data_IF_180478518852
#
_entry.id   IF_180478518852
#
_cell.length_a   1.000
_cell.length_b   1.000
_cell.length_c   1.000
_cell.angle_alpha   90.00
_cell.angle_beta   90.00
_cell.angle_gamma   90.00
#
_symmetry.space_group_name_H-M   'P 1'
#
loop_
_entity.id
_entity.type
_entity.pdbx_description
1 polymer ?
#
# COMPACT_ATOMS: atom_id res chain seq x y z
N UNK A 1 0.92 -0.49 15.55
CA UNK A 1 -0.13 -0.06 15.04
C UNK A 1 -0.69 1.11 14.92
N UNK A 2 -0.76 1.48 16.46
CA UNK A 2 -0.68 3.13 17.40
C UNK A 2 -0.30 4.10 15.91
N UNK A 3 1.18 3.88 15.86
CA UNK A 3 1.56 4.88 15.01
C UNK A 3 0.71 5.29 13.25
N UNK A 4 0.24 3.76 13.15
CA UNK A 4 -0.69 4.00 11.71
C UNK A 4 -1.89 4.88 11.76
N UNK A 5 -2.75 4.25 13.44
CA UNK A 5 -3.90 5.32 13.68
C UNK A 5 -3.94 6.54 13.92
N UNK A 6 -2.61 7.15 14.18
CA UNK A 6 -2.34 8.73 14.47
C UNK A 6 -1.93 9.28 13.31
N UNK A 7 -1.36 8.84 12.14
CA UNK A 7 -0.82 9.09 10.67
C UNK A 7 -2.55 9.31 9.85
N UNK A 8 -3.06 8.12 10.15
CA UNK A 8 -4.51 8.07 9.49
C UNK A 8 -5.51 9.51 10.18
N UNK A 9 -5.27 9.51 11.69
CA UNK A 9 -6.02 10.98 11.84
C UNK A 9 -5.58 12.17 11.65
N UNK A 10 -3.87 12.21 11.40
CA UNK A 10 -3.22 13.42 10.94
C UNK A 10 -3.33 13.39 9.39
N UNK A 11 -3.57 12.35 8.67
CA UNK A 11 -4.10 12.40 7.29
C UNK A 11 -5.51 13.24 7.14
N UNK A 12 -6.52 12.76 7.63
CA UNK A 12 -7.30 13.34 7.45
C UNK A 12 -7.28 14.92 8.36
N UNK A 13 -6.69 15.28 9.47
CA UNK A 13 -7.46 16.20 9.94
C UNK A 13 -6.22 17.58 8.97
N UNK A 14 -5.42 17.14 8.22
CA UNK A 14 -4.49 17.94 6.78
C UNK A 14 -5.41 18.48 5.51
N UNK A 15 -6.45 16.90 5.52
CA UNK A 15 -6.97 17.17 4.35
C UNK A 15 -8.48 17.29 4.13
N UNK A 16 -9.05 17.57 5.31
CA UNK A 16 -10.67 17.55 5.63
C UNK A 16 -11.01 18.59 4.88
N UNK A 17 -10.88 19.89 4.86
CA UNK A 17 -11.07 20.56 4.11
C UNK A 17 -10.73 21.29 2.98
N UNK A 18 -9.99 20.45 1.92
CA UNK A 18 -9.71 20.03 0.35
C UNK A 18 -10.48 20.03 -0.11
N UNK A 19 -10.85 21.11 -1.48
CA UNK A 19 -11.68 20.91 -2.09
C UNK A 19 -11.30 19.53 -3.31
N UNK A 20 -12.44 19.01 -4.34
CA UNK A 20 -12.01 17.82 -4.74
C UNK A 20 -11.64 18.48 -6.37
N UNK A 21 -10.29 18.00 -6.47
CA UNK A 21 -9.32 18.55 -7.04
C UNK A 21 -9.84 16.97 -8.76
N UNK A 22 -10.03 16.45 -8.26
CA UNK A 22 -10.01 15.31 -9.58
C UNK A 22 -8.61 14.36 -9.38
N UNK A 23 -7.60 14.56 -8.47
CA UNK A 23 -6.57 13.62 -8.76
C UNK A 23 -6.55 12.48 -7.83
N UNK A 24 -5.93 11.48 -8.83
CA UNK A 24 -5.91 9.95 -8.16
C UNK A 24 -4.68 10.32 -7.58
N UNK A 25 -4.41 8.73 -6.91
CA UNK A 25 -2.98 8.34 -6.64
C UNK A 25 -1.85 8.19 -7.77
N UNK A 26 -2.29 8.15 -8.81
CA UNK A 26 -1.48 8.07 -10.25
C UNK A 26 -1.11 9.45 -10.72
N UNK A 27 -2.00 10.68 -10.20
CA UNK A 27 -1.68 11.49 -10.66
C UNK A 27 -0.63 12.40 -9.72
N UNK A 28 0.02 11.44 -8.13
CA UNK A 28 0.52 11.93 -7.34
C UNK A 28 2.02 12.40 -8.02
N UNK A 29 2.41 13.52 -7.41
CA UNK A 29 3.33 14.57 -8.19
C UNK A 29 4.92 13.38 -7.27
N UNK A 30 5.81 14.31 -7.87
CA UNK A 30 7.36 13.54 -7.39
C UNK A 30 7.90 14.00 -5.97
N UNK A 31 7.18 14.33 -5.54
CA UNK A 31 7.40 15.94 -4.32
C UNK A 31 6.64 15.22 -2.92
N UNK A 32 5.15 15.69 -3.15
CA UNK A 32 4.85 16.02 -2.02
C UNK A 32 3.72 14.35 -2.42
N UNK A 33 3.77 13.59 -3.18
CA UNK A 33 2.88 12.22 -3.53
C UNK A 33 1.54 12.38 -3.15
N UNK A 34 0.93 11.22 -2.62
CA UNK A 34 -0.11 10.75 -3.05
C UNK A 34 -0.65 11.88 -1.62
N UNK A 35 -0.51 12.32 -0.34
CA UNK A 35 -1.00 13.23 0.49
C UNK A 35 -1.53 14.57 -0.60
N UNK A 36 -1.50 14.82 -1.57
CA UNK A 36 -1.69 16.03 -2.27
C UNK A 36 -2.92 15.58 -3.00
N UNK A 37 -3.35 14.46 -3.11
CA UNK A 37 -4.20 13.89 -4.19
C UNK A 37 -5.75 13.32 -2.96
N UNK A 38 -6.95 13.46 -4.45
CA UNK A 38 -7.95 13.29 -3.15
C UNK A 38 -8.55 11.78 -2.69
N UNK A 39 -7.04 10.85 -2.98
CA UNK A 39 -7.22 9.31 -2.31
C UNK A 39 -7.23 9.83 -0.56
N UNK A 40 -5.78 10.99 -0.33
CA UNK A 40 -5.58 11.39 1.18
C UNK A 40 -7.03 11.82 1.74
N UNK A 41 -8.39 12.16 1.47
CA UNK A 41 -9.13 12.72 2.00
C UNK A 41 -10.04 11.71 2.67
N UNK A 42 -10.17 10.98 2.40
CA UNK A 42 -10.64 9.78 3.20
C UNK A 42 -9.91 8.40 3.57
N UNK A 43 -8.74 8.60 3.30
CA UNK A 43 -7.84 7.39 3.78
C UNK A 43 -8.16 6.92 4.96
N UNK A 44 -8.61 5.81 4.88
CA UNK A 44 -8.37 5.06 6.10
C UNK A 44 -8.67 3.41 5.54
N UNK A 45 -7.04 3.04 5.68
CA UNK A 45 -6.33 1.74 5.48
C UNK A 45 -7.38 0.15 5.89
N UNK A 46 -7.62 0.62 7.28
CA UNK A 46 -7.86 -0.48 8.40
C UNK A 46 -9.12 -1.14 7.70
N UNK A 47 -10.01 -0.85 6.99
CA UNK A 47 -11.00 -2.14 6.39
C UNK A 47 -10.64 -3.00 5.22
N UNK A 48 -9.62 -2.90 4.75
CA UNK A 48 -9.05 -3.61 3.37
C UNK A 48 -7.90 -4.39 4.41
N UNK A 49 -6.75 -3.76 5.24
CA UNK A 49 -6.19 -5.01 6.19
C UNK A 49 -7.49 -5.90 6.85
N UNK A 50 -7.99 -5.16 7.80
CA UNK A 50 -8.86 -5.80 8.28
C UNK A 50 -9.62 -7.59 7.45
N UNK A 51 -10.05 -6.63 6.30
CA UNK A 51 -10.48 -7.74 5.29
C UNK A 51 -8.96 -8.93 4.70
N UNK A 52 -8.41 -8.59 4.83
CA UNK A 52 -7.17 -9.04 4.47
C UNK A 52 -6.78 -10.14 5.60
N UNK A 53 -6.96 -9.55 6.57
CA UNK A 53 -6.69 -10.37 7.33
C UNK A 53 -7.33 -11.75 7.96
N UNK A 54 -8.88 -11.05 7.80
CA UNK A 54 -9.98 -11.94 8.03
C UNK A 54 -9.80 -13.32 7.10
N UNK A 55 -10.01 -13.05 4.88
CA UNK A 55 -9.45 -13.80 4.30
C UNK A 55 -8.58 -14.93 4.51
N UNK A 56 -7.30 -14.84 5.80
CA UNK A 56 -6.34 -15.10 5.48
C UNK A 56 -5.57 -15.10 4.78
N UNK A 57 -5.44 -13.89 3.98
CA UNK A 57 -4.93 -13.16 2.32
C UNK A 57 -3.36 -12.87 2.71
N UNK A 58 -2.44 -13.41 2.58
CA UNK A 58 -1.21 -13.25 2.70
C UNK A 58 -0.27 -12.00 1.96
N UNK A 59 -0.07 -10.94 2.43
CA UNK A 59 -0.03 -9.61 1.91
C UNK A 59 0.72 -8.68 2.67
N UNK A 60 1.83 -8.29 2.14
CA UNK A 60 2.89 -7.48 2.78
C UNK A 60 2.32 -5.93 2.87
N UNK A 61 2.33 -5.01 3.49
CA UNK A 61 2.50 -3.75 2.83
C UNK A 61 3.85 -3.01 3.04
N UNK A 62 3.80 -2.33 1.66
CA UNK A 62 4.87 -1.50 1.31
C UNK A 62 5.13 -0.07 1.75
N UNK A 63 5.73 0.52 0.77
CA UNK A 63 5.76 1.87 0.52
C UNK A 63 5.17 2.79 2.11
N UNK A 64 4.21 3.71 1.81
CA UNK A 64 4.92 4.86 2.83
C UNK A 64 4.06 4.07 4.41
N UNK A 65 3.01 3.82 4.18
CA UNK A 65 2.59 3.14 5.01
C UNK A 65 3.27 1.77 5.88
N UNK A 66 3.87 1.45 5.57
CA UNK A 66 5.16 0.55 6.30
C UNK A 66 6.36 1.36 6.83
N UNK A 67 6.72 2.44 6.06
CA UNK A 67 7.61 3.68 6.76
C UNK A 67 6.29 4.55 8.03
N UNK A 68 5.68 4.43 7.95
CA UNK A 68 4.87 4.85 9.21
C UNK A 68 4.88 3.96 10.13
N UNK A 69 4.96 2.52 9.91
CA UNK A 69 4.93 1.59 10.82
C UNK A 69 6.76 1.46 11.63
N UNK A 70 7.13 1.85 10.43
CA UNK A 70 8.42 1.94 11.13
C UNK A 70 8.93 3.09 12.25
N UNK A 71 7.57 4.15 12.26
CA UNK A 71 7.65 5.19 12.54
C UNK A 71 8.00 7.15 11.94
N UNK A 72 8.44 6.46 10.34
CA UNK A 72 8.33 8.34 9.84
C UNK A 72 7.03 8.56 9.89
N UNK A 73 7.05 9.85 10.27
CA UNK A 73 6.50 10.85 10.22
C UNK A 73 5.59 11.77 8.87
N UNK A 74 6.55 11.17 7.74
CA UNK A 74 5.62 11.21 5.98
C UNK A 74 4.23 10.70 5.94
N UNK A 75 2.81 11.57 5.80
CA UNK A 75 2.03 11.08 5.96
C UNK A 75 1.61 10.57 4.20
N UNK A 76 0.47 10.07 3.39
CA UNK A 76 0.45 9.53 2.29
C UNK A 76 -1.12 9.22 2.53
N UNK A 77 -1.47 8.88 0.84
CA UNK A 77 -3.31 8.86 0.96
C UNK A 77 -3.53 7.99 0.02
N UNK A 78 -2.87 6.63 0.06
CA UNK A 78 -2.63 5.21 -0.68
C UNK A 78 -2.04 4.78 0.06
N UNK A 79 -2.45 2.98 -0.48
CA UNK A 79 -2.02 1.72 0.42
C UNK A 79 -1.63 0.79 -0.56
N UNK A 80 0.17 0.90 -1.00
CA UNK A 80 0.84 0.00 -1.82
C UNK A 80 0.90 -1.26 -0.74
N UNK A 81 1.11 -2.75 -1.71
CA UNK A 81 1.01 -3.79 -1.07
C UNK A 81 1.49 -4.60 -2.08
N UNK A 82 2.20 -5.94 -1.48
CA UNK A 82 3.01 -6.98 -2.14
C UNK A 82 2.16 -8.33 -1.66
N UNK A 83 2.38 -9.10 -2.63
CA UNK A 83 1.92 -10.32 -2.52
C UNK A 83 2.75 -11.03 -3.14
N UNK A 84 2.54 -12.61 -2.76
CA UNK A 84 3.70 -13.79 -3.38
C UNK A 84 3.26 -13.57 -4.93
N UNK A 85 2.17 -13.54 -5.67
CA UNK A 85 1.75 -13.51 -7.22
C UNK A 85 1.05 -15.57 -6.83
N UNK A 86 1.54 -16.12 -5.80
CA UNK A 86 1.10 -17.26 -6.08
C UNK A 86 -0.55 -17.36 -6.54
N UNK A 87 -0.49 -18.53 -7.27
CA UNK A 87 -2.39 -18.64 -7.56
C UNK A 87 -3.07 -19.09 -6.41
N UNK A 88 -2.51 -20.01 -5.93
CA UNK A 88 -3.16 -20.76 -4.74
C UNK A 88 -3.34 -19.98 -3.31
N UNK A 89 -2.91 -18.19 -3.59
CA UNK A 89 -3.27 -17.17 -2.54
C UNK A 89 -4.07 -16.43 -2.91
N UNK A 90 -4.43 -16.37 -4.55
CA UNK A 90 -5.15 -15.31 -4.94
C UNK A 90 -6.99 -15.69 -4.62
N UNK A 91 -7.30 -16.54 -4.64
CA UNK A 91 -9.00 -16.46 -3.71
C UNK A 91 -9.34 -15.85 -2.30
N UNK A 92 -7.93 -15.29 -1.27
CA UNK A 92 -8.37 -15.37 -0.39
C UNK A 92 -8.32 -13.65 -0.36
N UNK A 93 -7.49 -13.34 -1.85
CA UNK A 93 -6.81 -11.88 -2.35
C UNK A 93 -8.64 -11.21 -2.87
N UNK A 94 -9.40 -12.19 -3.55
CA UNK A 94 -10.57 -11.56 -4.29
C UNK A 94 -11.86 -11.77 -3.12
N UNK A 95 -11.31 -12.06 -1.87
CA UNK A 95 -12.75 -12.36 -1.09
C UNK A 95 -12.42 -11.36 -0.32
N UNK A 96 -11.15 -10.99 -0.19
CA UNK A 96 -11.03 -9.68 1.08
C UNK A 96 -11.34 -7.91 0.10
N UNK A 97 -11.05 -8.18 -1.19
CA UNK A 97 -11.44 -6.93 -1.75
C UNK A 97 -12.62 -6.95 -2.30
N UNK A 98 -13.50 -8.20 -2.57
CA UNK A 98 -14.48 -8.01 -2.48
C UNK A 98 -15.45 -7.26 -1.72
N UNK A 99 -15.02 -8.24 -0.67
CA UNK A 99 -15.81 -7.50 0.91
C UNK A 99 -15.53 -6.09 1.20
N UNK A 100 -15.07 -5.34 0.91
CA UNK A 100 -14.48 -3.97 0.79
C UNK A 100 -15.13 -3.18 -0.34
N UNK A 101 -15.81 -4.35 -1.26
CA UNK A 101 -16.17 -3.34 -2.71
C UNK A 101 -15.29 -2.87 -3.60
N UNK A 102 -14.08 -3.06 -3.56
CA UNK A 102 -12.76 -2.83 -4.55
C UNK A 102 -13.16 -2.90 -5.89
N UNK A 103 -12.52 -1.85 -6.59
CA UNK A 103 -12.76 -1.92 -8.26
C UNK A 103 -11.13 -2.37 -8.37
N UNK A 104 -10.75 -2.79 -9.39
CA UNK A 104 -9.50 -3.28 -9.75
C UNK A 104 -8.98 -2.64 -11.38
N UNK A 105 -8.08 -1.68 -12.00
CA UNK A 105 -7.66 -1.97 -13.08
C UNK A 105 -6.12 -2.55 -12.88
N UNK A 106 -5.72 -2.35 -14.73
CA UNK A 106 -4.63 -2.79 -15.07
C UNK A 106 -3.59 -1.54 -15.32
N UNK A 107 -2.64 -1.90 -15.75
CA UNK A 107 -1.11 -0.53 -15.75
C UNK A 107 -1.64 0.51 -16.39
N UNK A 108 -2.82 -0.15 -17.60
CA UNK A 108 -3.21 1.43 -18.82
C UNK A 108 -4.80 1.78 -18.41
N UNK A 109 -4.92 1.31 -16.98
CA UNK A 109 -6.24 2.28 -16.55
C UNK A 109 -7.70 1.36 -16.84
N UNK A 110 -6.88 0.27 -17.70
CA UNK A 110 -8.45 -0.50 -17.59
C UNK A 110 -8.84 -1.53 -16.82
N UNK A 111 -10.45 -1.01 -16.51
CA UNK A 111 -10.96 -2.36 -15.48
C UNK A 111 -10.98 -3.91 -15.74
N UNK A 112 -10.28 -4.22 -14.74
CA UNK A 112 -10.40 -5.82 -14.51
C UNK A 112 -10.76 -6.23 -13.82
N UNK A 113 -11.70 -7.44 -14.17
CA UNK A 113 -12.80 -8.41 -12.96
C UNK A 113 -11.79 -8.43 -11.66
N UNK A 114 -12.59 -8.36 -10.74
CA UNK A 114 -12.31 -8.90 -9.58
C UNK A 114 -12.28 -10.55 -8.95
N UNK A 115 -11.27 -11.00 -9.97
CA UNK A 115 -11.58 -12.75 -10.08
C UNK A 115 -9.91 -12.91 -9.93
N UNK A 116 -9.51 -14.45 -10.58
CA UNK A 116 -8.45 -14.87 -9.81
C UNK A 116 -7.94 -14.37 -11.87
N UNK A 117 -8.13 -14.16 -13.02
CA UNK A 117 -7.14 -13.50 -13.93
C UNK A 117 -6.50 -12.34 -13.69
N UNK A 118 -7.43 -11.37 -12.99
CA UNK A 118 -6.70 -10.04 -12.72
C UNK A 118 -5.59 -10.38 -11.57
N UNK A 119 -5.58 -11.78 -10.65
CA UNK A 119 -4.02 -11.71 -9.74
C UNK A 119 -3.22 -12.66 -10.38
N UNK A 120 -3.42 -12.70 -11.94
CA UNK A 120 -1.84 -13.28 -12.97
C UNK A 120 -1.40 -11.67 -13.05
N UNK A 121 -1.83 -10.33 -13.00
CA UNK A 121 -0.99 -9.28 -13.72
C UNK A 121 0.35 -9.55 -12.60
N UNK A 122 1.43 -8.58 -12.79
CA UNK A 122 2.75 -8.11 -12.03
C UNK A 122 1.93 -7.21 -11.16
N UNK A 123 1.30 -6.50 -11.65
CA UNK A 123 0.45 -5.56 -10.67
C UNK A 123 -0.73 -5.45 -11.27
N UNK A 124 -1.62 -4.63 -10.04
CA UNK A 124 -3.29 -4.65 -10.79
C UNK A 124 -3.13 -3.25 -9.62
N UNK A 125 -4.03 -1.87 -10.07
CA UNK A 125 -4.55 -1.28 -8.88
C UNK A 125 -5.56 -1.34 -8.34
N UNK A 126 -5.88 -1.20 -7.21
CA UNK A 126 -7.26 -1.19 -6.70
C UNK A 126 -8.04 0.07 -6.21
N UNK A 127 -9.17 0.46 -5.93
CA UNK A 127 -10.16 1.40 -5.34
C UNK A 127 -11.09 0.80 -4.33
N UNK A 128 -11.37 1.39 -3.52
CA UNK A 128 -12.14 1.33 -2.57
C UNK A 128 -12.66 2.68 -1.85
N UNK A 129 -13.37 2.46 -0.94
CA UNK A 129 -14.33 3.78 -0.51
C UNK A 129 -12.81 4.77 -0.04
N UNK A 130 -12.46 4.09 1.28
CA UNK A 130 -11.47 4.14 1.88
C UNK A 130 -9.75 4.24 1.61
N UNK A 131 -9.71 3.48 0.68
CA UNK A 131 -8.30 3.08 0.58
C UNK A 131 -8.11 2.47 -1.18
N UNK A 132 -7.03 3.30 -1.65
CA UNK A 132 -6.81 3.18 -3.03
C UNK A 132 -4.93 2.99 -2.99
N UNK A 133 -4.52 2.30 -3.77
CA UNK A 133 -2.91 1.76 -4.18
C UNK A 133 -2.95 0.85 -5.09
N UNK A 134 -1.54 0.41 -5.41
CA UNK A 134 -0.62 -0.93 -5.79
C UNK A 134 -1.11 -2.36 -5.35
N UNK A 135 -1.53 -2.92 -5.82
CA UNK A 135 -1.35 -4.49 -5.02
C UNK A 135 -0.10 -4.99 -6.41
N UNK A 136 1.02 -5.29 -6.03
CA UNK A 136 1.94 -5.64 -6.61
C UNK A 136 2.52 -6.99 -6.35
N UNK A 137 3.30 -7.82 -7.49
CA UNK A 137 3.92 -9.13 -7.28
C UNK A 137 5.34 -8.89 -7.69
N UNK A 138 6.33 -9.92 -7.12
CA UNK A 138 7.86 -9.87 -7.44
C UNK A 138 8.17 -10.38 -8.88
N UNK A 139 6.87 -10.61 -9.42
CA UNK A 139 7.05 -10.41 -11.27
C UNK A 139 7.49 -9.16 -11.71
N UNK A 140 6.74 -8.43 -10.55
CA UNK A 140 6.89 -6.58 -11.89
C UNK A 140 8.54 -6.40 -11.76
N UNK A 141 9.26 -5.35 -12.71
CA UNK A 141 10.29 -5.03 -13.37
C UNK A 141 11.29 -4.48 -11.88
N UNK A 142 11.10 -5.31 -10.80
CA UNK A 142 12.08 -4.05 -9.44
C UNK A 142 13.58 -4.03 -9.49
N UNK A 143 13.83 -4.00 -10.86
CA UNK A 143 15.40 -3.77 -11.15
C UNK A 143 16.18 -5.36 -10.51
N UNK A 144 16.81 -5.07 -9.54
CA UNK A 144 17.84 -6.13 -9.33
C UNK A 144 17.80 -6.00 -8.02
N UNK A 145 16.18 -5.66 -7.40
CA UNK A 145 16.09 -5.70 -5.95
C UNK A 145 15.23 -7.50 -6.21
N UNK A 146 15.55 -8.25 -5.03
CA UNK A 146 15.22 -9.37 -5.04
C UNK A 146 13.87 -9.06 -3.70
N UNK A 147 12.65 -8.63 -4.60
CA UNK A 147 11.41 -8.51 -4.18
C UNK A 147 11.05 -9.99 -3.25
N UNK A 148 10.97 -10.98 -3.77
CA UNK A 148 10.54 -11.80 -3.45
C UNK A 148 11.25 -12.75 -1.94
N UNK A 149 12.47 -11.95 -1.97
CA UNK A 149 13.61 -12.34 -0.58
C UNK A 149 12.63 -11.64 0.71
N UNK A 150 12.12 -10.03 0.44
CA UNK A 150 12.02 -9.16 0.77
C UNK A 150 10.43 -9.82 1.42
N UNK A 151 9.70 -10.00 0.98
CA UNK A 151 8.38 -10.77 1.34
C UNK A 151 8.35 -11.55 2.17
N UNK A 152 9.50 -12.84 1.81
CA UNK A 152 9.53 -14.27 2.93
C UNK A 152 9.81 -13.58 4.78
N UNK A 153 10.62 -12.39 4.55
CA UNK A 153 11.07 -11.86 5.40
C UNK A 153 10.28 -10.70 6.41
N UNK A 154 8.84 -10.32 5.84
CA UNK A 154 8.24 -9.76 5.90
C UNK A 154 7.69 -9.47 7.73
N UNK A 155 7.81 -7.98 8.26
CA UNK A 155 7.41 -8.25 9.64
C UNK A 155 5.91 -8.05 10.14
N UNK A 156 5.41 -8.60 11.50
CA UNK A 156 4.33 -8.29 11.74
C UNK A 156 3.90 -7.62 13.07
N UNK A 157 2.88 -6.82 13.00
CA UNK A 157 2.44 -6.12 14.20
C UNK A 157 0.69 -6.61 14.33
N UNK A 158 0.72 -6.53 15.32
CA UNK A 158 -0.76 -6.86 16.07
C UNK A 158 -1.47 -5.69 16.30
N UNK A 159 -2.60 -4.98 16.75
CA UNK A 159 -3.45 -4.86 17.55
C UNK A 159 -3.76 -5.37 18.70
N UNK A 160 -4.66 -4.91 19.89
CA UNK A 160 -5.38 -5.83 20.70
C UNK A 160 -6.65 -6.12 20.19
N UNK A 161 -6.96 -6.08 19.27
CA UNK A 161 -8.22 -6.90 18.76
C UNK A 161 -8.01 -8.39 17.92
N UNK A 162 -6.40 -7.96 17.56
CA UNK A 162 -6.00 -9.17 16.94
C UNK A 162 -5.60 -9.30 15.51
N UNK A 163 -5.91 -7.95 14.90
CA UNK A 163 -6.03 -7.61 13.58
C UNK A 163 -4.15 -7.68 13.62
N UNK A 164 -3.82 -8.39 12.55
CA UNK A 164 -2.39 -8.86 12.03
C UNK A 164 -1.95 -8.05 10.62
N UNK A 165 -1.05 -7.52 10.77
CA UNK A 165 -0.37 -6.76 9.47
C UNK A 165 0.69 -6.87 9.17
N UNK A 166 1.01 -7.42 8.01
CA UNK A 166 2.28 -8.10 7.67
C UNK A 166 2.86 -6.58 7.12
N UNK A 167 4.21 -6.41 7.09
CA UNK A 167 5.07 -5.18 6.49
C UNK A 167 6.32 -5.24 6.51
N UNK A 168 6.97 -4.53 4.80
CA UNK A 168 8.30 -4.95 4.97
C UNK A 168 9.12 -4.38 5.85
N UNK A 169 10.28 -4.76 5.59
CA UNK A 169 11.46 -4.57 6.84
C UNK A 169 11.62 -2.96 6.34
N UNK A 170 12.33 -1.88 7.32
CA UNK A 170 12.91 -0.94 6.89
C UNK A 170 13.92 -0.97 5.79
N UNK A 171 15.11 -1.73 5.99
CA UNK A 171 15.91 -1.94 5.21
C UNK A 171 15.46 -2.05 3.75
N UNK A 172 14.49 -2.72 3.69
CA UNK A 172 13.59 -3.39 2.35
C UNK A 172 13.23 -2.10 1.90
N UNK A 173 12.79 -1.26 2.49
CA UNK A 173 11.79 0.00 2.47
C UNK A 173 13.34 1.35 1.59
N UNK A 174 14.00 1.28 2.50
CA UNK A 174 15.18 2.06 1.89
C UNK A 174 15.25 1.72 0.83
N UNK A 175 15.88 0.36 0.30
CA UNK A 175 16.58 -0.34 -0.92
C UNK A 175 15.08 -0.12 -2.30
N UNK A 176 14.20 -0.42 -2.02
CA UNK A 176 13.21 0.24 -2.78
C UNK A 176 12.67 1.49 -3.11
N UNK A 177 12.72 2.29 -1.86
CA UNK A 177 12.59 3.77 -2.36
C UNK A 177 14.10 4.60 -3.44
N UNK A 178 15.59 4.18 -2.84
CA UNK A 178 16.69 4.31 -3.60
C UNK A 178 16.97 4.23 -5.01
N UNK A 179 16.19 2.56 -5.17
CA UNK A 179 16.20 2.27 -6.61
C UNK A 179 14.90 2.63 -7.61
N UNK A 180 14.38 3.22 -6.87
CA UNK A 180 12.83 4.25 -7.62
C UNK A 180 13.47 5.43 -7.29
N UNK A 181 14.22 6.15 -6.65
CA UNK A 181 14.84 7.63 -7.01
C UNK A 181 14.08 8.81 -7.40
N UNK A 182 12.84 8.88 -6.97
CA UNK A 182 12.16 10.35 -7.51
C UNK A 182 12.33 10.88 -5.97
N UNK A 183 12.31 12.34 -5.94
CA UNK A 183 12.83 13.10 -4.59
C UNK A 183 12.08 12.88 -3.31
N UNK A 184 10.47 12.42 -3.61
CA UNK A 184 10.14 12.16 -2.59
C UNK A 184 10.60 10.44 -1.75
N UNK A 185 11.23 9.55 -2.28
CA UNK A 185 11.56 8.65 -2.04
C UNK A 185 12.50 8.87 -1.49
N UNK A 186 13.81 9.25 -1.92
CA UNK A 186 14.72 9.53 -1.39
C UNK A 186 14.76 10.31 -0.23
N UNK A 187 14.05 11.60 -0.24
CA UNK A 187 13.73 12.07 1.09
C UNK A 187 13.04 11.21 2.20
N UNK A 188 12.28 10.16 1.40
CA UNK A 188 11.72 8.89 2.96
C UNK A 188 12.47 7.94 3.29
N UNK A 189 13.62 7.37 2.27
CA UNK A 189 14.92 6.66 2.92
C UNK A 189 15.49 7.50 3.75
N UNK A 190 15.77 8.58 3.08
CA UNK A 190 17.21 9.34 4.29
C UNK A 190 16.27 9.38 5.92
N UNK A 191 15.21 9.96 6.02
CA UNK A 191 14.13 10.00 6.94
C UNK A 191 14.10 8.31 7.80
N UNK A 192 14.01 7.09 7.24
CA UNK A 192 13.66 5.71 7.74
C UNK A 192 15.32 5.82 7.76
N UNK A 193 16.10 5.96 7.84
CA UNK A 193 18.04 5.97 7.61
C UNK A 193 18.06 6.54 9.21
N UNK A 194 16.92 7.16 9.61
CA UNK A 194 17.30 8.29 10.81
C UNK A 194 16.50 7.40 11.97
N UNK A 195 16.05 6.58 11.77
CA UNK A 195 15.26 5.80 12.98
C UNK A 195 15.83 4.92 13.52
#
# INVERSE_FOLDING_TARGET
MDLLRQAVASTRAVTADRPATGLSHDDADDDAGTIATDSARNFDPFLLLRAFHSCGASVAVIGQVAGILHGSRELTGDLDLLWSGSPAEAPALVEAFSSVGACLVDDDLRPVPLALPAFSLPKVQFESAQASGDLCTPSLPWGSLPVGDFLSRALTVSDVDGLAVHYLRREDLIAMRCAVGRPKDLRRAAELERL
#
